data_IF_939423680437
#
_entry.id   IF_939423680437
#
_cell.length_a   1.000
_cell.length_b   1.000
_cell.length_c   1.000
_cell.angle_alpha   90.00
_cell.angle_beta   90.00
_cell.angle_gamma   90.00
#
_symmetry.space_group_name_H-M   'P 1'
#
loop_
_entity.id
_entity.type
_entity.pdbx_description
1 polymer ?
#
# COMPACT_ATOMS: atom_id res chain seq x y z
N UNK A 1 18.38 4.08 27.92
CA UNK A 1 18.23 3.69 26.91
C UNK A 1 16.48 3.24 27.26
N UNK A 2 16.09 2.00 27.63
CA UNK A 2 15.01 1.27 27.97
C UNK A 2 14.32 2.21 28.06
N UNK A 3 14.27 3.49 28.93
CA UNK A 3 13.45 4.35 29.61
C UNK A 3 13.03 5.32 27.85
N UNK A 4 14.10 5.71 27.58
CA UNK A 4 13.27 6.36 26.00
C UNK A 4 12.68 5.76 25.30
N UNK A 5 13.32 4.64 25.04
CA UNK A 5 12.27 3.49 24.08
C UNK A 5 10.82 3.87 24.33
N UNK A 6 10.46 3.52 25.87
CA UNK A 6 9.16 3.18 26.35
C UNK A 6 8.72 4.37 26.26
N UNK A 7 9.70 5.88 26.37
CA UNK A 7 9.00 7.75 26.39
C UNK A 7 8.15 7.64 24.45
N UNK A 8 9.42 6.90 23.55
CA UNK A 8 9.12 7.45 22.44
C UNK A 8 7.83 6.48 22.13
N UNK A 9 7.84 5.18 22.70
CA UNK A 9 6.53 4.55 22.17
C UNK A 9 5.27 4.80 22.94
N UNK A 10 5.68 5.31 23.75
CA UNK A 10 4.51 5.91 24.30
C UNK A 10 3.88 7.38 24.01
N UNK A 11 4.87 7.78 23.82
CA UNK A 11 4.45 9.63 22.68
C UNK A 11 3.32 8.56 21.20
N UNK A 12 4.15 7.83 20.32
CA UNK A 12 3.68 7.49 19.15
C UNK A 12 2.39 6.85 19.74
N UNK A 13 2.46 6.24 20.80
CA UNK A 13 1.00 5.29 21.02
C UNK A 13 -0.03 6.35 21.05
N UNK A 14 -0.05 7.87 22.07
CA UNK A 14 -0.56 8.66 22.16
C UNK A 14 -1.17 9.53 21.20
N UNK A 15 -0.37 9.55 20.03
CA UNK A 15 -0.34 10.14 18.31
C UNK A 15 -1.51 9.46 17.94
N UNK A 16 -1.23 8.17 17.64
CA UNK A 16 -1.99 7.01 16.88
C UNK A 16 -3.65 7.06 17.77
N UNK A 17 -3.55 7.28 18.75
CA UNK A 17 -4.63 7.34 19.59
C UNK A 17 -5.29 8.38 18.92
N UNK A 18 -4.90 9.52 18.76
CA UNK A 18 -5.31 10.69 18.61
C UNK A 18 -5.79 10.77 16.97
N UNK A 19 -5.09 10.31 15.90
CA UNK A 19 -5.32 10.05 14.87
C UNK A 19 -6.89 9.26 14.80
N UNK A 20 -7.45 10.37 13.76
CA UNK A 20 -8.82 9.90 13.09
C UNK A 20 -8.65 8.75 11.94
N UNK A 21 -9.53 8.35 11.05
CA UNK A 21 -9.52 7.38 9.90
C UNK A 21 -8.84 7.62 9.24
N UNK A 22 -8.95 9.24 8.96
CA UNK A 22 -8.15 10.16 7.64
C UNK A 22 -6.62 9.86 8.04
N UNK A 23 -6.18 10.56 9.53
CA UNK A 23 -4.71 10.17 9.77
C UNK A 23 -4.71 8.77 9.52
N UNK A 24 -5.02 7.92 10.05
CA UNK A 24 -4.52 6.51 9.60
C UNK A 24 -4.28 6.28 8.25
N UNK A 25 -5.10 6.50 7.34
CA UNK A 25 -5.45 6.60 5.92
C UNK A 25 -4.06 7.46 5.42
N UNK A 26 -3.49 8.15 5.98
CA UNK A 26 -2.25 9.54 5.66
C UNK A 26 -1.25 8.60 6.02
N UNK A 27 -1.13 8.03 7.66
CA UNK A 27 -0.26 6.82 7.59
C UNK A 27 0.32 5.83 7.04
N UNK A 28 -1.19 5.18 6.45
CA UNK A 28 -0.81 3.97 5.79
C UNK A 28 -0.27 4.50 4.30
N UNK A 29 -0.83 5.32 3.59
CA UNK A 29 -0.17 5.73 2.69
C UNK A 29 1.34 6.26 2.51
N UNK A 30 1.92 6.86 3.84
CA UNK A 30 3.38 7.34 4.03
C UNK A 30 3.89 5.87 3.90
N UNK A 31 3.68 4.66 4.52
CA UNK A 31 4.61 3.57 4.81
C UNK A 31 4.24 2.52 3.54
N UNK A 32 3.23 2.78 2.24
CA UNK A 32 2.99 2.28 1.41
C UNK A 32 3.97 2.81 0.24
N UNK A 33 4.26 3.84 0.15
CA UNK A 33 5.30 4.54 -0.84
C UNK A 33 6.50 4.29 -0.17
N UNK A 34 6.85 4.17 0.53
CA UNK A 34 8.19 3.63 1.57
C UNK A 34 8.24 2.17 0.95
N UNK A 35 7.46 1.01 1.20
CA UNK A 35 6.96 0.42 1.01
C UNK A 35 7.73 0.04 -1.01
N UNK A 36 6.54 0.36 -1.48
CA UNK A 36 6.62 0.69 -2.83
C UNK A 36 7.95 0.92 -3.41
N UNK A 37 8.46 2.06 -3.02
CA UNK A 37 9.89 2.70 -3.10
C UNK A 37 10.72 1.55 -2.84
N UNK A 38 11.00 1.12 -1.86
CA UNK A 38 11.76 0.09 -1.42
C UNK A 38 12.26 -1.56 -1.97
N UNK A 39 10.50 -1.96 -2.78
CA UNK A 39 10.63 -3.67 -3.48
C UNK A 39 11.17 -2.60 -5.20
N UNK A 40 11.06 -1.45 -5.63
CA UNK A 40 11.16 -1.02 -6.63
C UNK A 40 12.87 -1.15 -7.02
N UNK A 41 13.65 -0.09 -5.85
CA UNK A 41 14.61 -0.18 -5.57
C UNK A 41 15.42 -1.76 -5.43
N UNK A 42 15.15 -2.31 -4.77
CA UNK A 42 15.96 -4.01 -4.47
C UNK A 42 15.32 -4.66 -5.69
N UNK A 43 13.93 -5.23 -6.10
CA UNK A 43 14.09 -6.02 -6.62
C UNK A 43 14.48 -5.80 -8.35
N UNK A 44 13.99 -4.32 -8.82
CA UNK A 44 14.31 -4.25 -9.99
C UNK A 44 15.50 -3.73 -10.35
N UNK A 45 16.11 -2.92 -9.52
CA UNK A 45 17.73 -2.09 -8.93
C UNK A 45 17.33 -0.72 -9.59
N UNK A 46 16.26 -0.31 -9.71
CA UNK A 46 15.78 0.76 -10.11
C UNK A 46 16.67 2.33 -9.75
N UNK A 47 16.70 2.97 -10.53
CA UNK A 47 16.89 4.55 -9.57
C UNK A 47 16.20 5.12 -8.54
N UNK A 48 16.28 5.61 -7.85
CA UNK A 48 15.97 6.46 -6.53
C UNK A 48 14.90 6.99 -7.48
N UNK A 49 15.16 8.07 -8.49
CA UNK A 49 14.13 8.91 -9.09
C UNK A 49 13.13 8.00 -9.87
N UNK A 50 13.51 6.87 -10.18
CA UNK A 50 12.22 5.62 -11.16
C UNK A 50 11.09 5.44 -10.15
N UNK A 51 12.28 4.70 -9.26
CA UNK A 51 11.17 3.99 -7.77
C UNK A 51 10.41 5.34 -7.30
N UNK A 52 10.92 6.43 -7.09
CA UNK A 52 9.88 7.24 -6.19
C UNK A 52 8.68 7.47 -6.89
N UNK A 53 9.24 8.06 -8.34
CA UNK A 53 7.89 7.86 -9.26
C UNK A 53 6.64 7.15 -9.24
N UNK A 54 7.32 5.76 -9.67
CA UNK A 54 6.07 4.56 -9.36
C UNK A 54 5.80 4.56 -8.21
N UNK A 55 5.95 4.62 -7.05
CA UNK A 55 5.90 4.91 -5.38
C UNK A 55 4.42 5.96 -5.39
N UNK A 56 4.19 7.01 -6.32
CA UNK A 56 3.52 7.59 -6.32
C UNK A 56 2.32 7.62 -7.14
N UNK A 57 2.54 7.00 -7.98
CA UNK A 57 1.56 7.00 -9.46
C UNK A 57 1.12 5.99 -9.93
N UNK A 58 1.70 4.92 -9.53
CA UNK A 58 1.15 3.70 -9.10
C UNK A 58 -0.36 3.46 -8.02
N UNK A 59 -0.12 3.86 -7.19
CA UNK A 59 -1.51 4.34 -5.95
C UNK A 59 -2.53 5.30 -6.76
N UNK A 60 -2.13 5.99 -7.45
CA UNK A 60 -2.85 6.77 -8.48
C UNK A 60 -3.63 6.05 -9.49
N UNK A 61 -3.36 5.35 -9.96
CA UNK A 61 -3.73 4.55 -11.44
C UNK A 61 -4.56 3.52 -10.70
N UNK A 62 -4.08 3.01 -9.61
CA UNK A 62 -5.14 1.97 -8.59
C UNK A 62 -6.19 2.96 -8.25
N UNK A 63 -6.21 3.68 -8.03
CA UNK A 63 -7.10 4.57 -7.69
C UNK A 63 -8.06 5.06 -8.39
N UNK A 64 -7.75 5.28 -9.59
CA UNK A 64 -8.81 5.39 -10.83
C UNK A 64 -9.59 4.13 -11.05
N UNK A 65 -9.02 3.03 -10.93
CA UNK A 65 -9.17 1.84 -11.32
C UNK A 65 -10.04 1.77 -9.91
N UNK A 66 -10.34 1.60 -8.39
CA UNK A 66 -11.01 1.61 -7.49
C UNK A 66 -12.52 2.68 -7.72
N UNK A 67 -12.43 3.44 -8.18
CA UNK A 67 -13.29 4.47 -8.47
C UNK A 67 -13.96 4.01 -9.25
N UNK A 68 -13.46 3.91 -10.69
CA UNK A 68 -14.46 3.22 -11.77
C UNK A 68 -15.25 2.04 -11.66
N UNK A 69 -14.25 0.98 -11.04
CA UNK A 69 -15.29 -0.38 -10.27
C UNK A 69 -15.79 -0.18 -9.48
N UNK A 70 -16.06 0.67 -8.32
CA UNK A 70 -16.80 0.79 -7.30
C UNK A 70 -18.22 1.36 -8.00
N UNK A 71 -18.23 2.69 -8.84
CA UNK A 71 -19.12 3.72 -9.59
C UNK A 71 -20.08 2.96 -10.58
N UNK A 72 -19.46 1.51 -10.93
CA UNK A 72 -20.05 0.71 -12.10
C UNK A 72 -20.86 -0.24 -11.34
N UNK A 73 -20.10 -1.10 -10.12
CA UNK A 73 -20.64 -2.20 -9.97
C UNK A 73 -20.98 -2.32 -8.35
N UNK A 74 -21.12 -1.06 -7.76
CA UNK A 74 -21.44 -1.20 -6.13
C UNK A 74 -22.20 -1.66 -5.51
N UNK A 75 -23.01 -1.45 -7.06
CA UNK A 75 -25.12 -2.15 -6.57
C UNK A 75 -25.29 -3.14 -7.09
N UNK A 76 -24.15 -3.72 -7.96
CA UNK A 76 -24.13 -5.12 -8.62
C UNK A 76 -24.11 -6.38 -8.33
N UNK A 77 -22.64 -6.34 -7.40
CA UNK A 77 -21.83 -6.98 -7.00
C UNK A 77 -21.76 -6.53 -5.68
N UNK A 78 -21.58 -8.27 -5.04
CA UNK A 78 -21.55 -8.38 -3.44
C UNK A 78 -19.94 -7.91 -3.29
N UNK A 79 -19.58 -7.54 -1.89
CA UNK A 79 -18.31 -6.76 -1.92
C UNK A 79 -17.08 -8.18 -1.60
N UNK A 80 -17.43 -9.74 -1.94
CA UNK A 80 -16.30 -10.42 -2.27
C UNK A 80 -16.22 -10.75 -3.75
N UNK A 81 -16.97 -10.53 -4.67
CA UNK A 81 -16.84 -10.28 -5.99
C UNK A 81 -16.40 -9.15 -5.95
N UNK A 82 -17.02 -8.20 -5.66
CA UNK A 82 -16.17 -6.72 -5.77
C UNK A 82 -15.02 -6.30 -5.36
N UNK A 83 -14.63 -7.12 -4.51
CA UNK A 83 -12.77 -6.71 -4.02
C UNK A 83 -12.04 -7.99 -4.61
N UNK A 84 -13.03 -9.24 -5.11
CA UNK A 84 -12.12 -10.27 -6.53
C UNK A 84 -11.61 -9.54 -7.19
N UNK A 85 -12.64 -8.94 -8.32
CA UNK A 85 -12.57 -7.80 -9.38
C UNK A 85 -11.15 -6.84 -8.81
N UNK A 86 -11.34 -6.33 -8.05
CA UNK A 86 -10.61 -5.47 -7.74
C UNK A 86 -9.07 -5.72 -7.71
N UNK A 87 -8.92 -6.81 -6.49
CA UNK A 87 -7.77 -7.17 -7.08
C UNK A 87 -6.89 -7.75 -8.05
N UNK A 88 -7.25 -8.27 -9.13
CA UNK A 88 -7.09 -9.12 -10.02
C UNK A 88 -6.55 -7.78 -10.88
N UNK A 89 -7.76 -6.59 -11.58
CA UNK A 89 -7.60 -5.58 -11.78
C UNK A 89 -5.37 -4.67 -11.23
N UNK A 90 -6.06 -4.65 -9.95
CA UNK A 90 -4.93 -4.06 -9.31
C UNK A 90 -3.38 -5.09 -9.71
N UNK A 91 -3.59 -6.27 -9.15
CA UNK A 91 -2.72 -7.01 -9.73
C UNK A 91 -1.72 -6.94 -11.42
N UNK A 92 -3.15 -6.96 -12.28
CA UNK A 92 -2.73 -6.88 -13.78
C UNK A 92 -2.38 -5.49 -13.71
N UNK A 93 -2.50 -4.31 -13.35
CA UNK A 93 -2.08 -2.52 -13.35
C UNK A 93 -0.58 -2.90 -12.92
N UNK A 94 -0.18 -3.43 -11.66
CA UNK A 94 1.07 -3.62 -11.26
C UNK A 94 2.06 -3.92 -11.97
N UNK A 95 1.71 -5.06 -12.64
CA UNK A 95 2.24 -6.50 -13.58
C UNK A 95 2.55 -4.78 -14.68
N UNK A 96 1.91 -4.98 -15.45
CA UNK A 96 2.22 -3.96 -16.80
C UNK A 96 2.57 -2.73 -16.07
N UNK A 97 2.26 -2.10 -15.66
CA UNK A 97 3.05 -0.70 -14.96
C UNK A 97 4.15 -0.96 -15.08
N UNK A 98 4.60 -1.63 -13.96
CA UNK A 98 6.35 -2.38 -13.61
C UNK A 98 6.78 -2.63 -14.53
N UNK A 99 6.43 -3.40 -15.83
CA UNK A 99 6.84 -3.90 -17.21
C UNK A 99 7.13 -2.66 -17.98
N UNK A 100 6.33 -1.91 -17.93
CA UNK A 100 6.56 -0.70 -18.88
C UNK A 100 7.58 0.58 -18.37
N UNK A 101 7.26 0.68 -17.09
CA UNK A 101 8.08 1.71 -16.49
C UNK A 101 9.72 1.31 -16.08
N UNK A 102 9.74 0.17 -15.56
CA UNK A 102 11.31 -0.63 -15.34
C UNK A 102 11.23 -0.91 -16.35
N UNK A 103 11.19 -1.87 -17.53
CA UNK A 103 11.47 -2.22 -18.46
C UNK A 103 12.06 -3.41 -18.16
N UNK A 104 11.46 -3.97 -17.22
CA UNK A 104 11.54 -5.59 -16.44
C UNK A 104 11.03 -6.92 -16.97
N UNK A 105 11.45 -7.81 -17.05
CA UNK A 105 10.95 -8.94 -17.61
C UNK A 105 9.46 -9.29 -16.82
N UNK A 106 8.49 -9.62 -17.90
CA UNK A 106 6.75 -10.19 -16.94
C UNK A 106 7.15 -11.36 -15.86
N UNK A 107 8.56 -12.46 -15.63
CA UNK A 107 8.23 -12.76 -14.25
C UNK A 107 9.05 -11.50 -12.92
N UNK A 108 10.04 -10.95 -13.50
CA UNK A 108 10.31 -9.77 -11.94
C UNK A 108 8.79 -8.75 -11.83
N UNK A 109 8.40 -8.75 -12.68
CA UNK A 109 6.91 -7.15 -12.57
C UNK A 109 5.89 -8.38 -12.17
N UNK A 110 6.05 -9.44 -11.92
CA UNK A 110 4.88 -10.42 -11.44
C UNK A 110 5.24 -10.77 -9.37
N UNK A 111 6.42 -10.80 -9.51
CA UNK A 111 7.30 -11.10 -8.36
C UNK A 111 6.67 -10.07 -7.40
N UNK A 112 7.24 -8.20 -7.78
CA UNK A 112 7.13 -7.27 -7.51
C UNK A 112 5.29 -7.39 -6.93
N UNK A 113 4.43 -7.51 -7.95
CA UNK A 113 3.22 -7.25 -8.20
C UNK A 113 2.25 -8.36 -7.15
N UNK A 114 3.37 -9.30 -6.41
CA UNK A 114 3.08 -10.41 -5.43
C UNK A 114 3.53 -9.50 -3.89
N UNK A 115 4.57 -9.37 -4.06
CA UNK A 115 5.92 -9.14 -2.99
C UNK A 115 4.72 -7.90 -2.37
N UNK A 116 4.96 -6.57 -3.08
CA UNK A 116 4.61 -5.59 -2.57
C UNK A 116 3.08 -5.91 -1.77
N UNK A 117 2.14 -6.12 -2.47
CA UNK A 117 0.63 -6.07 -1.64
C UNK A 117 0.66 -7.32 -0.27
N UNK A 118 1.88 -7.90 -0.17
CA UNK A 118 1.82 -8.77 0.99
C UNK A 118 2.61 -7.92 2.28
N UNK A 119 3.79 -7.07 1.66
CA UNK A 119 4.42 -6.50 2.54
C UNK A 119 3.34 -5.33 3.39
N UNK A 120 2.61 -4.24 1.96
CA UNK A 120 1.32 -3.71 2.52
C UNK A 120 0.33 -4.21 3.03
N UNK A 121 -0.19 -5.44 2.98
CA UNK A 121 -0.95 -6.60 3.88
C UNK A 121 -0.50 -6.49 5.48
N UNK A 122 0.79 -6.47 5.85
CA UNK A 122 1.26 -6.74 7.27
C UNK A 122 1.58 -5.46 7.82
N UNK A 123 1.95 -4.05 7.06
CA UNK A 123 2.05 -2.70 6.92
C UNK A 123 0.47 -2.30 7.70
N UNK A 124 -0.32 -3.09 7.21
CA UNK A 124 -1.96 -1.98 7.27
C UNK A 124 -2.53 -3.14 8.52
N UNK A 125 -2.08 -4.33 8.62
CA UNK A 125 -2.34 -5.18 10.25
C UNK A 125 -1.79 -4.74 10.87
N UNK A 126 -0.44 -3.80 11.03
CA UNK A 126 0.30 -3.50 11.86
C UNK A 126 -0.10 -2.07 12.66
N UNK A 127 -0.84 -1.43 11.53
CA UNK A 127 -1.24 0.24 11.87
C UNK A 127 -2.73 -0.50 12.23
N UNK A 128 -3.73 -0.84 11.80
CA UNK A 128 -5.11 -1.20 12.52
C UNK A 128 -4.91 -1.63 13.77
N UNK A 129 -4.18 -2.98 14.01
CA UNK A 129 -4.08 -3.63 15.35
C UNK A 129 -3.31 -2.57 16.36
N UNK A 130 -2.80 -1.27 16.16
CA UNK A 130 -2.25 -0.60 16.82
C UNK A 130 -3.49 0.34 17.29
N UNK A 131 -3.89 1.08 16.05
CA UNK A 131 -5.22 1.59 16.09
C UNK A 131 -6.58 1.54 17.30
N UNK A 132 -6.49 -0.16 16.62
CA UNK A 132 -7.84 -0.78 17.49
C UNK A 132 -7.09 -0.81 18.91
N UNK A 133 -6.23 -1.52 19.47
CA UNK A 133 -5.74 -1.45 20.59
C UNK A 133 -6.05 -0.11 21.46
N UNK A 134 -6.20 1.34 20.70
CA UNK A 134 -5.94 2.22 21.67
C UNK A 134 -7.13 3.23 21.68
N UNK A 135 -8.35 2.64 21.21
CA UNK A 135 -9.20 2.79 20.55
C UNK A 135 -10.39 1.69 21.29
N UNK A 136 -10.15 0.72 21.35
CA UNK A 136 -11.41 -0.26 22.48
C UNK A 136 -11.73 0.03 23.88
#
# INVERSE_FOLDING_TARGET
MTELILSVKKQVDTQIKEIGSLGLAVVYTIGHIIIAWACATLIFNASFSLAAADAIIEPIINGFWFYFLHRVAKNVLNILTLTSIYTLGHFCIATLWASFIFGVSFGEAVVDAIIEPILNGFWFYFLHSMWKKHNS
#
